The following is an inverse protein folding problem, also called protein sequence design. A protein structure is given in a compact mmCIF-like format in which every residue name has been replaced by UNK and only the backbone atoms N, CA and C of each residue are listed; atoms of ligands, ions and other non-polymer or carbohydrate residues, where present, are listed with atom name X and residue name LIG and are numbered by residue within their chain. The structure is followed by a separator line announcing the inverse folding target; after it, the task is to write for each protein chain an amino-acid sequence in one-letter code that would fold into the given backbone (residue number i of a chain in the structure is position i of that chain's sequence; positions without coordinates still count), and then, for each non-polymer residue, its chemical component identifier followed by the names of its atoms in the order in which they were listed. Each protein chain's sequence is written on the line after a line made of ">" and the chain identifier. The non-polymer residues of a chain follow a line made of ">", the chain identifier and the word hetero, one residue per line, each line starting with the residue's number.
data_IF_521879383394
#
_entry.id   IF_521879383394
#
_cell.length_a   1.000
_cell.length_b   1.000
_cell.length_c   1.000
_cell.angle_alpha   90.00
_cell.angle_beta   90.00
_cell.angle_gamma   90.00
#
_symmetry.space_group_name_H-M   'P 1'
#
loop_
_entity.id
_entity.type
_entity.pdbx_description
1 polymer ?
#
# COMPACT_ATOMS: atom_id res chain seq x y z
N UNK A 1 73.68 63.71 26.84
CA UNK A 1 74.15 62.46 26.70
C UNK A 1 72.61 61.91 26.18
N UNK A 2 73.22 61.15 24.93
CA UNK A 2 71.97 60.79 24.03
C UNK A 2 71.35 59.81 24.85
N UNK A 3 70.04 59.72 23.85
CA UNK A 3 69.05 58.30 23.77
C UNK A 3 68.58 58.27 22.56
N UNK A 4 68.45 57.72 21.28
CA UNK A 4 67.32 57.96 20.37
C UNK A 4 66.14 57.47 20.94
N UNK A 5 65.13 57.88 20.19
CA UNK A 5 63.96 57.51 19.51
C UNK A 5 63.56 56.34 18.66
N UNK A 6 62.95 55.09 18.66
CA UNK A 6 62.91 53.96 17.84
C UNK A 6 61.93 53.91 17.48
N UNK A 7 61.15 54.14 16.37
CA UNK A 7 59.78 53.79 16.14
C UNK A 7 58.75 52.77 16.16
N UNK A 8 57.92 52.68 16.64
CA UNK A 8 56.56 51.90 16.10
C UNK A 8 55.76 51.73 15.36
N UNK A 9 56.26 51.05 14.07
CA UNK A 9 55.32 51.09 13.41
C UNK A 9 54.48 49.84 13.64
N UNK A 10 53.34 50.19 13.58
CA UNK A 10 51.84 49.39 13.72
C UNK A 10 51.72 48.50 12.52
N UNK A 11 51.25 47.30 12.87
CA UNK A 11 50.88 46.31 12.08
C UNK A 11 49.55 45.77 12.06
N UNK A 12 48.52 46.56 11.66
CA UNK A 12 47.06 46.35 11.55
C UNK A 12 46.54 46.60 10.74
N UNK A 13 46.95 45.98 9.55
CA UNK A 13 45.79 45.86 8.20
C UNK A 13 45.76 44.94 7.41
N UNK A 14 45.32 43.60 7.78
CA UNK A 14 45.36 42.54 7.26
C UNK A 14 44.95 41.16 7.87
N UNK A 15 43.60 41.23 8.54
CA UNK A 15 42.89 40.39 9.18
C UNK A 15 41.52 40.69 9.32
N UNK A 16 40.43 40.76 8.49
CA UNK A 16 39.36 40.98 8.18
C UNK A 16 38.82 40.54 6.71
N UNK A 17 38.88 39.47 6.50
CA UNK A 17 38.15 38.71 5.66
C UNK A 17 37.49 36.98 5.89
N UNK A 18 37.90 36.49 6.54
CA UNK A 18 37.63 34.87 7.26
C UNK A 18 36.25 34.88 7.86
N UNK A 19 36.19 36.05 9.10
CA UNK A 19 35.02 35.81 9.69
C UNK A 19 33.55 34.78 9.39
N UNK A 20 32.94 35.38 8.30
CA UNK A 20 31.76 35.45 7.87
C UNK A 20 31.55 33.52 7.40
N UNK A 21 32.11 33.84 6.44
CA UNK A 21 32.61 31.99 5.89
C UNK A 21 32.46 30.91 6.74
N UNK A 22 33.57 31.52 7.64
CA UNK A 22 33.49 30.32 9.25
C UNK A 22 32.74 30.48 10.19
N UNK A 23 31.65 31.92 10.33
CA UNK A 23 30.10 31.83 10.81
C UNK A 23 28.73 30.94 10.55
N UNK A 24 29.06 30.44 9.06
CA UNK A 24 28.38 29.69 8.31
C UNK A 24 28.46 28.37 8.27
N UNK A 25 29.65 28.52 8.60
CA UNK A 25 29.53 26.83 8.88
C UNK A 25 29.55 26.24 9.95
N UNK A 26 30.17 26.97 10.84
CA UNK A 26 29.50 26.33 12.34
C UNK A 26 28.32 26.13 12.36
N UNK A 27 27.18 27.20 12.58
CA UNK A 27 25.61 27.23 12.33
C UNK A 27 25.21 25.85 11.21
N UNK A 28 25.89 25.23 10.16
CA UNK A 28 25.46 24.17 9.65
C UNK A 28 26.42 22.82 10.25
N UNK A 29 27.62 22.87 10.95
CA UNK A 29 27.75 21.95 11.56
C UNK A 29 27.27 21.30 12.57
N UNK A 30 26.67 21.97 13.57
CA UNK A 30 26.06 21.78 14.98
C UNK A 30 24.75 20.87 14.70
N UNK A 31 23.85 20.80 14.14
CA UNK A 31 22.79 20.10 13.69
C UNK A 31 23.19 18.72 12.83
N UNK A 32 24.19 18.64 12.18
CA UNK A 32 24.60 17.51 11.31
C UNK A 32 25.52 16.72 12.37
N UNK A 33 26.52 17.19 13.90
CA UNK A 33 26.53 16.67 14.84
C UNK A 33 25.70 15.98 15.35
N UNK A 34 24.89 16.73 15.74
CA UNK A 34 23.41 16.09 16.29
C UNK A 34 23.30 14.72 15.73
N UNK A 35 23.03 15.23 14.35
CA UNK A 35 22.27 13.69 13.43
C UNK A 35 23.06 12.75 14.03
N UNK A 36 24.27 13.11 13.40
CA UNK A 36 25.34 12.00 13.61
C UNK A 36 25.74 11.38 15.43
N UNK A 37 25.38 11.85 16.07
CA UNK A 37 24.92 11.37 17.46
C UNK A 37 23.80 10.85 17.86
N UNK A 38 22.80 11.01 17.45
CA UNK A 38 21.92 10.25 17.36
C UNK A 38 21.22 8.94 16.10
N UNK A 39 22.52 8.27 15.29
CA UNK A 39 22.48 7.33 14.45
C UNK A 39 21.62 6.71 15.13
N UNK A 40 21.93 6.08 16.32
CA UNK A 40 20.85 4.61 17.01
C UNK A 40 19.08 4.72 16.98
N UNK A 41 18.80 6.31 16.71
CA UNK A 41 17.43 6.34 17.20
C UNK A 41 17.23 6.91 15.18
N UNK A 42 17.86 7.19 14.79
CA UNK A 42 17.07 7.18 13.10
C UNK A 42 16.34 6.64 12.31
N UNK A 43 16.27 5.13 12.73
CA UNK A 43 16.09 3.68 12.63
C UNK A 43 14.49 4.01 12.37
N UNK A 44 13.10 4.57 13.23
CA UNK A 44 11.93 4.85 13.25
C UNK A 44 11.44 5.74 11.96
N UNK A 45 12.74 6.74 11.26
CA UNK A 45 12.15 7.65 10.16
C UNK A 45 12.25 7.15 8.97
N UNK A 46 12.72 5.80 9.36
CA UNK A 46 13.24 5.14 7.42
C UNK A 46 11.76 4.67 7.07
N UNK A 47 10.83 4.21 7.91
CA UNK A 47 9.21 4.39 6.91
C UNK A 47 8.72 5.31 6.74
N UNK A 48 8.82 6.48 7.94
CA UNK A 48 8.40 7.66 7.58
C UNK A 48 8.69 8.52 5.95
N UNK A 49 10.21 8.33 5.70
CA UNK A 49 11.06 9.02 4.46
C UNK A 49 10.43 7.94 3.39
N UNK A 50 10.42 6.80 3.73
CA UNK A 50 9.90 5.71 2.54
C UNK A 50 8.76 6.40 1.97
N UNK A 51 7.55 6.17 3.10
CA UNK A 51 6.25 6.78 3.03
C UNK A 51 6.02 8.37 2.05
N UNK A 52 7.08 9.22 2.82
CA UNK A 52 6.67 10.19 2.01
C UNK A 52 7.29 10.17 0.63
N UNK A 53 7.75 9.44 -0.13
CA UNK A 53 8.19 9.21 -1.74
C UNK A 53 7.06 8.71 -2.16
N UNK A 54 6.51 7.28 -1.53
CA UNK A 54 5.55 6.76 -1.77
C UNK A 54 3.94 8.03 -1.89
N UNK A 55 4.01 8.75 -0.89
CA UNK A 55 2.55 9.70 -0.75
C UNK A 55 3.20 11.22 -1.70
N UNK A 56 4.63 11.32 -2.37
CA UNK A 56 4.72 11.73 -3.62
C UNK A 56 4.51 11.70 -4.85
N UNK A 57 4.48 10.24 -4.91
CA UNK A 57 4.35 9.39 -6.42
C UNK A 57 3.29 9.85 -6.57
N UNK A 58 2.03 9.23 -5.50
CA UNK A 58 0.32 9.26 -5.34
C UNK A 58 0.30 10.72 -5.54
N UNK A 59 0.95 11.64 -5.45
CA UNK A 59 -0.18 13.49 -5.67
C UNK A 59 0.17 13.20 -7.01
N UNK A 60 1.31 12.93 -7.45
CA UNK A 60 1.50 13.28 -9.19
C UNK A 60 0.08 13.32 -9.59
N UNK A 61 -0.05 14.06 -10.71
CA UNK A 61 -1.95 14.11 -11.71
C UNK A 61 -1.65 13.24 -12.98
N UNK A 62 -0.12 13.15 -13.49
CA UNK A 62 0.29 12.37 -14.53
C UNK A 62 1.62 11.46 -14.10
N UNK A 63 1.72 10.48 -14.59
CA UNK A 63 3.19 9.58 -14.60
C UNK A 63 4.06 10.48 -15.23
N UNK A 64 5.06 10.07 -14.51
CA UNK A 64 6.27 11.10 -14.34
C UNK A 64 6.69 10.44 -16.16
N UNK A 65 7.49 11.61 -16.35
CA UNK A 65 8.62 10.79 -17.58
C UNK A 65 9.58 10.32 -17.17
N UNK A 66 9.86 9.69 -18.52
CA UNK A 66 11.31 8.76 -18.49
C UNK A 66 12.59 9.34 -17.80
N UNK A 67 12.61 10.86 -18.53
CA UNK A 67 13.52 10.91 -18.15
C UNK A 67 13.73 11.68 -16.27
N UNK A 68 12.73 11.76 -16.09
CA UNK A 68 12.38 12.51 -14.50
C UNK A 68 13.17 10.82 -13.59
N UNK A 69 12.07 9.89 -14.18
CA UNK A 69 12.66 8.56 -13.74
C UNK A 69 13.97 8.33 -13.45
N UNK A 70 15.28 8.32 -14.61
CA UNK A 70 16.13 7.93 -15.04
C UNK A 70 17.16 8.87 -14.06
N UNK A 71 16.40 9.93 -13.71
CA UNK A 71 17.09 11.48 -12.84
C UNK A 71 16.89 10.48 -11.41
N UNK A 72 15.42 10.44 -10.86
CA UNK A 72 15.19 9.49 -9.81
C UNK A 72 16.04 8.46 -9.02
N UNK A 73 15.73 7.76 -10.25
CA UNK A 73 17.16 6.63 -10.17
C UNK A 73 18.79 6.85 -10.00
N UNK A 74 19.18 8.07 -10.74
CA UNK A 74 20.89 8.15 -10.34
C UNK A 74 20.83 8.75 -9.12
N UNK A 75 19.78 9.85 -8.98
CA UNK A 75 20.13 10.45 -7.58
C UNK A 75 19.67 9.42 -6.71
N UNK A 76 18.96 9.12 -6.47
CA UNK A 76 18.73 7.96 -5.49
C UNK A 76 20.04 6.90 -5.07
N UNK A 77 20.66 6.66 -6.48
CA UNK A 77 21.82 5.76 -6.59
C UNK A 77 23.19 6.15 -5.91
N UNK A 78 23.35 7.61 -6.25
CA UNK A 78 24.03 8.72 -5.84
C UNK A 78 24.35 8.71 -4.14
N UNK A 79 22.83 9.25 -4.06
CA UNK A 79 22.91 9.22 -2.69
C UNK A 79 22.60 7.90 -1.90
N UNK A 80 22.47 6.78 -2.31
CA UNK A 80 22.95 5.46 -1.44
C UNK A 80 24.30 5.20 -1.81
N UNK A 81 25.05 5.77 -2.55
CA UNK A 81 26.45 5.47 -2.34
C UNK A 81 27.56 6.59 -1.38
N UNK A 82 26.94 7.82 -1.15
CA UNK A 82 27.41 8.73 -0.50
C UNK A 82 26.62 8.61 0.61
N UNK A 83 25.85 7.78 1.23
CA UNK A 83 25.44 7.30 2.22
C UNK A 83 25.97 5.89 3.13
N UNK A 84 26.87 5.44 1.85
CA UNK A 84 27.14 4.10 2.12
C UNK A 84 28.95 4.39 2.39
N UNK A 85 29.25 4.91 1.69
CA UNK A 85 31.02 4.88 1.55
C UNK A 85 31.18 6.08 1.84
N UNK A 86 30.45 7.61 2.36
CA UNK A 86 30.94 8.82 1.96
C UNK A 86 31.58 9.03 3.54
N UNK A 87 31.52 10.21 4.27
CA UNK A 87 32.40 10.67 5.21
C UNK A 87 30.59 10.92 5.99
N UNK A 88 31.23 10.09 7.98
CA UNK A 88 30.30 9.50 8.53
C UNK A 88 29.19 10.65 9.28
N UNK A 89 30.03 12.13 8.85
CA UNK A 89 28.80 13.14 9.46
C UNK A 89 27.95 13.70 8.11
N UNK A 90 27.97 13.24 6.87
CA UNK A 90 26.77 13.34 5.94
C UNK A 90 25.99 12.37 5.87
N UNK A 91 26.54 11.16 6.10
CA UNK A 91 25.92 9.86 6.01
C UNK A 91 23.93 9.99 5.92
N UNK A 92 23.63 10.52 7.44
CA UNK A 92 22.24 11.00 7.60
C UNK A 92 21.41 11.98 6.62
N UNK A 93 22.64 12.90 6.79
CA UNK A 93 21.38 13.87 5.44
C UNK A 93 21.34 12.94 3.95
N UNK A 94 22.50 12.16 3.43
CA UNK A 94 22.65 11.62 2.26
C UNK A 94 21.16 10.41 2.39
N UNK A 95 20.93 9.81 3.46
CA UNK A 95 19.94 8.66 3.34
C UNK A 95 18.65 9.08 3.46
N UNK A 96 18.39 10.93 3.64
CA UNK A 96 16.56 11.08 3.28
C UNK A 96 16.86 11.31 2.49
N UNK A 97 17.33 11.96 1.03
CA UNK A 97 16.90 12.00 -0.40
C UNK A 97 16.74 10.78 -1.09
N UNK A 98 18.06 9.45 -0.32
CA UNK A 98 18.08 7.80 -0.69
C UNK A 98 16.79 7.25 -0.34
N UNK A 99 16.26 7.49 1.02
CA UNK A 99 15.08 6.68 1.27
C UNK A 99 13.43 7.45 0.90
N UNK A 100 13.65 8.64 0.33
CA UNK A 100 12.38 9.20 -0.31
C UNK A 100 12.46 9.03 -1.87
N UNK A 101 13.54 8.63 -2.22
CA UNK A 101 13.59 8.77 -3.77
C UNK A 101 13.28 6.83 -3.56
N UNK A 102 13.86 6.00 -2.99
CA UNK A 102 13.73 4.52 -2.69
C UNK A 102 12.29 4.41 -2.47
N UNK A 103 11.76 5.35 -1.77
CA UNK A 103 9.94 5.09 -1.39
C UNK A 103 9.30 5.28 -2.90
N UNK A 104 9.57 6.26 -3.52
CA UNK A 104 8.93 6.74 -5.02
C UNK A 104 9.11 5.54 -6.38
N UNK A 105 10.40 5.18 -6.20
CA UNK A 105 10.35 3.93 -7.15
C UNK A 105 10.11 2.93 -6.63
N UNK A 106 9.77 2.73 -5.99
CA UNK A 106 9.43 1.78 -5.51
C UNK A 106 7.76 1.27 -5.77
N UNK A 107 7.42 2.59 -5.37
CA UNK A 107 5.66 2.59 -6.05
C UNK A 107 5.50 2.38 -7.42
N UNK A 108 6.14 3.27 -7.85
CA UNK A 108 6.15 3.52 -9.75
C UNK A 108 6.76 1.81 -10.03
N UNK A 109 7.43 1.25 -9.43
CA UNK A 109 7.65 -0.18 -9.85
C UNK A 109 6.43 -1.07 -9.22
N UNK A 110 5.95 -0.45 -8.79
CA UNK A 110 4.36 -1.36 -7.96
C UNK A 110 3.62 -1.16 -8.72
N UNK A 111 3.27 0.20 -9.51
CA UNK A 111 2.17 0.44 -10.25
C UNK A 111 2.71 -0.38 -11.90
N UNK A 112 3.80 -0.37 -12.21
CA UNK A 112 3.94 -0.86 -13.31
C UNK A 112 3.82 -2.51 -13.46
N UNK A 113 4.21 -3.43 -11.95
CA UNK A 113 4.69 -4.66 -11.95
C UNK A 113 2.49 -5.24 -11.96
N UNK A 114 2.08 -4.66 -11.55
CA UNK A 114 0.26 -4.70 -11.06
C UNK A 114 -0.73 -4.15 -12.11
N UNK A 115 0.18 -3.34 -13.57
CA UNK A 115 -0.25 -2.92 -15.14
C UNK A 115 -1.17 -4.04 -15.30
N UNK A 116 -2.59 -4.17 -15.60
CA UNK A 116 -3.72 -5.47 -15.99
C UNK A 116 -4.70 -4.73 -17.05
N UNK A 117 -4.89 -5.48 -17.89
CA UNK A 117 -6.11 -4.54 -19.11
C UNK A 117 -7.38 -3.73 -18.08
N UNK A 118 -7.74 -2.54 -18.37
CA UNK A 118 -9.24 -2.47 -18.26
C UNK A 118 -9.76 -2.24 -18.79
N UNK A 119 -11.26 -2.69 -18.76
CA UNK A 119 -12.36 -2.18 -19.87
C UNK A 119 -12.67 -0.63 -19.88
N UNK A 120 -12.25 -0.10 -21.58
CA UNK A 120 -12.71 0.90 -22.18
C UNK A 120 -13.87 0.89 -22.30
N UNK A 121 -15.09 0.17 -22.74
CA UNK A 121 -16.31 0.14 -23.27
C UNK A 121 -17.40 -0.14 -21.73
N UNK A 122 -18.80 -0.88 -22.31
CA UNK A 122 -19.57 -1.05 -21.46
C UNK A 122 -19.49 -2.97 -22.23
N UNK A 123 -19.20 -3.87 -21.22
CA UNK A 123 -19.64 -5.32 -21.62
C UNK A 123 -20.64 -6.21 -21.18
N UNK A 124 -21.44 -6.38 -21.91
CA UNK A 124 -22.70 -7.29 -21.67
C UNK A 124 -22.38 -8.65 -22.14
N UNK A 125 -22.64 -9.46 -21.18
CA UNK A 125 -22.41 -10.83 -21.83
C UNK A 125 -22.32 -11.76 -20.85
N UNK A 126 -21.73 -13.19 -21.19
CA UNK A 126 -21.19 -14.39 -20.20
C UNK A 126 -19.89 -13.91 -19.72
N UNK A 127 -19.72 -13.88 -18.49
CA UNK A 127 -18.24 -13.55 -17.51
C UNK A 127 -18.10 -15.21 -17.14
N UNK A 128 -17.30 -15.87 -17.53
CA UNK A 128 -16.52 -17.13 -16.54
C UNK A 128 -15.26 -16.45 -16.05
N UNK A 129 -14.89 -17.20 -15.05
CA UNK A 129 -14.32 -16.83 -14.08
C UNK A 129 -13.36 -17.75 -12.50
N UNK A 130 -12.76 -17.78 -12.32
CA UNK A 130 -12.23 -18.66 -10.62
C UNK A 130 -12.98 -17.53 -9.86
N UNK A 131 -13.45 -18.03 -9.02
CA UNK A 131 -13.83 -17.14 -7.80
C UNK A 131 -12.29 -16.97 -6.86
N UNK A 132 -11.89 -15.84 -6.12
CA UNK A 132 -11.51 -16.18 -5.65
C UNK A 132 -11.64 -15.17 -3.83
N UNK A 133 -12.96 -13.72 -4.04
CA UNK A 133 -12.88 -13.42 -3.00
C UNK A 133 -14.69 -13.11 -3.07
N UNK A 134 -15.30 -13.18 -1.88
CA UNK A 134 -16.78 -13.07 -1.65
C UNK A 134 -16.80 -12.28 -0.62
N UNK A 135 -17.16 -10.75 -0.87
CA UNK A 135 -17.64 -9.76 -0.01
C UNK A 135 -18.97 -8.92 -0.24
N UNK A 136 -19.35 -8.31 0.87
CA UNK A 136 -20.37 -7.30 0.58
C UNK A 136 -20.08 -6.05 0.59
N UNK A 137 -21.25 -5.10 -0.56
CA UNK A 137 -21.14 -3.97 -1.28
C UNK A 137 -21.87 -2.86 -0.23
N UNK A 138 -21.76 -1.80 -0.28
CA UNK A 138 -22.18 -1.01 0.61
C UNK A 138 -23.62 -0.92 0.86
N UNK A 139 -24.33 -1.64 -0.70
CA UNK A 139 -25.83 -2.10 -0.83
C UNK A 139 -26.14 -3.44 -0.12
N UNK A 140 -25.36 -3.72 0.84
CA UNK A 140 -25.71 -4.99 1.32
C UNK A 140 -25.91 -6.29 0.32
N UNK A 141 -25.21 -5.88 -0.79
CA UNK A 141 -25.31 -7.24 -2.05
C UNK A 141 -24.15 -7.91 -1.94
N UNK A 142 -24.34 -9.06 -1.77
CA UNK A 142 -22.84 -9.77 -2.22
C UNK A 142 -22.04 -9.70 -3.41
N UNK A 143 -20.89 -9.49 -3.05
CA UNK A 143 -19.82 -9.39 -4.50
C UNK A 143 -19.09 -10.63 -5.07
N UNK A 144 -19.02 -10.95 -5.70
CA UNK A 144 -17.55 -11.93 -6.20
C UNK A 144 -16.65 -11.05 -6.99
N UNK A 145 -15.67 -11.38 -6.68
CA UNK A 145 -14.41 -11.25 -7.34
C UNK A 145 -14.06 -12.15 -8.30
N UNK A 146 -13.48 -12.20 -9.38
CA UNK A 146 -12.73 -13.17 -10.45
C UNK A 146 -11.92 -13.16 -10.57
N UNK A 147 -11.04 -13.89 -10.51
CA UNK A 147 -9.95 -13.98 -11.55
C UNK A 147 -10.03 -14.73 -12.74
N UNK A 148 -8.49 -14.91 -13.44
CA UNK A 148 -8.46 -15.88 -14.78
C UNK A 148 -9.75 -15.68 -15.78
N UNK A 149 -10.13 -14.45 -15.82
CA UNK A 149 -11.67 -13.75 -16.23
C UNK A 149 -11.53 -14.21 -17.56
N UNK A 150 -12.70 -15.29 -18.25
CA UNK A 150 -12.77 -15.44 -19.90
C UNK A 150 -14.17 -14.53 -19.94
N UNK A 151 -14.35 -13.56 -21.31
CA UNK A 151 -15.06 -13.00 -21.61
C UNK A 151 -15.32 -12.97 -23.16
N UNK A 152 -16.93 -13.71 -23.54
CA UNK A 152 -17.05 -14.12 -24.80
C UNK A 152 -16.81 -12.84 -25.88
N UNK A 153 -16.30 -12.95 -27.00
CA UNK A 153 -15.55 -12.52 -27.98
C UNK A 153 -14.58 -11.50 -27.58
N UNK A 154 -13.82 -11.27 -26.71
CA UNK A 154 -12.51 -10.81 -26.30
C UNK A 154 -11.49 -11.69 -26.20
N UNK A 155 -10.58 -10.72 -26.75
CA UNK A 155 -8.97 -11.30 -26.54
C UNK A 155 -8.48 -11.29 -25.64
N UNK A 156 -7.66 -12.30 -25.41
CA UNK A 156 -7.06 -12.66 -23.65
C UNK A 156 -6.38 -11.21 -23.07
N UNK A 157 -5.51 -10.35 -24.51
CA UNK A 157 -5.03 -9.77 -23.90
C UNK A 157 -5.60 -8.39 -23.61
N UNK A 158 -7.10 -8.08 -23.97
CA UNK A 158 -7.48 -7.10 -23.65
C UNK A 158 -8.50 -7.85 -22.51
N UNK A 159 -8.66 -8.91 -22.02
CA UNK A 159 -9.53 -9.19 -21.00
C UNK A 159 -9.15 -8.68 -20.07
N UNK A 160 -9.64 -8.32 -18.89
CA UNK A 160 -9.21 -7.50 -17.49
C UNK A 160 -9.01 -8.83 -16.65
N UNK A 161 -7.23 -8.98 -15.76
CA UNK A 161 -7.45 -10.06 -15.26
C UNK A 161 -7.77 -10.25 -14.08
N UNK A 162 -8.81 -8.85 -13.59
CA UNK A 162 -10.20 -9.54 -12.54
C UNK A 162 -11.15 -8.53 -12.92
N UNK A 163 -11.85 -9.16 -12.24
CA UNK A 163 -13.44 -8.48 -12.41
C UNK A 163 -14.13 -8.78 -10.81
N UNK A 164 -14.95 -7.72 -10.91
CA UNK A 164 -15.89 -7.99 -8.97
C UNK A 164 -17.42 -7.70 -9.61
N UNK A 165 -18.28 -8.22 -9.57
CA UNK A 165 -19.82 -8.29 -10.20
C UNK A 165 -20.42 -8.85 -8.68
N UNK A 166 -21.45 -7.64 -8.86
CA UNK A 166 -22.37 -7.37 -7.55
C UNK A 166 -23.49 -8.17 -7.86
N UNK A 167 -24.06 -8.93 -7.08
CA UNK A 167 -25.09 -10.17 -7.46
C UNK A 167 -26.22 -9.37 -7.08
N UNK A 168 -27.36 -9.12 -7.82
CA UNK A 168 -28.66 -8.87 -7.42
C UNK A 168 -29.24 -9.70 -6.64
N UNK A 169 -28.99 -10.44 -6.87
CA UNK A 169 -29.91 -11.99 -6.14
C UNK A 169 -29.08 -12.91 -5.89
N UNK A 170 -29.25 -13.36 -4.14
CA UNK A 170 -28.21 -14.38 -3.73
C UNK A 170 -28.22 -15.71 -3.72
N UNK A 171 -27.11 -16.18 -4.32
CA UNK A 171 -26.86 -17.25 -4.66
C UNK A 171 -27.30 -18.67 -4.21
N UNK A 172 -28.13 -19.50 -4.78
CA UNK A 172 -29.05 -20.59 -4.24
C UNK A 172 -28.08 -21.68 -3.18
N UNK A 173 -26.87 -22.04 -3.73
CA UNK A 173 -25.86 -22.74 -3.00
C UNK A 173 -24.67 -21.65 -2.49
N UNK A 174 -23.84 -22.41 -1.15
CA UNK A 174 -22.93 -21.54 -0.94
C UNK A 174 -21.50 -21.54 -2.18
N UNK A 175 -21.05 -20.87 -2.29
CA UNK A 175 -19.76 -20.58 -3.04
C UNK A 175 -18.41 -20.61 -2.20
N UNK A 176 -17.53 -21.30 -2.99
CA UNK A 176 -16.18 -21.58 -2.40
C UNK A 176 -15.47 -20.93 -3.21
N UNK A 177 -14.10 -20.22 -2.21
CA UNK A 177 -12.78 -19.88 -3.47
C UNK A 177 -12.75 -20.78 -4.03
N UNK A 178 -11.95 -20.70 -5.81
CA UNK A 178 -11.20 -21.43 -6.19
C UNK A 178 -12.28 -22.29 -7.50
N UNK A 179 -13.71 -22.15 -6.58
CA UNK A 179 -14.80 -22.73 -7.45
C UNK A 179 -14.99 -21.62 -9.31
N UNK A 180 -14.79 -21.93 -9.96
CA UNK A 180 -14.97 -22.20 -11.33
C UNK A 180 -16.42 -21.63 -11.94
N UNK A 181 -16.83 -20.59 -11.87
CA UNK A 181 -18.53 -19.89 -12.12
C UNK A 181 -18.12 -18.78 -13.03
N UNK A 182 -19.49 -19.43 -13.76
CA UNK A 182 -20.45 -18.34 -14.93
C UNK A 182 -21.63 -17.51 -14.81
N UNK A 183 -21.61 -16.16 -15.13
CA UNK A 183 -22.48 -15.43 -14.65
C UNK A 183 -22.81 -14.72 -16.25
N UNK A 184 -23.98 -14.04 -16.58
CA UNK A 184 -24.10 -13.25 -17.49
C UNK A 184 -24.02 -11.85 -16.68
N UNK A 185 -22.78 -11.07 -16.69
CA UNK A 185 -22.46 -9.81 -16.03
C UNK A 185 -22.50 -8.18 -16.97
N UNK A 186 -22.93 -7.16 -16.79
CA UNK A 186 -22.85 -5.66 -16.73
C UNK A 186 -21.76 -5.45 -16.45
N UNK A 187 -20.65 -5.58 -17.34
CA UNK A 187 -19.18 -4.65 -16.76
C UNK A 187 -19.33 -3.88 -17.43
N UNK A 188 -18.17 -2.73 -16.57
CA UNK A 188 -17.74 -1.20 -16.72
C UNK A 188 -16.76 -0.90 -16.46
N UNK A 189 -15.74 -0.04 -16.57
CA UNK A 189 -14.51 0.23 -16.13
C UNK A 189 -14.89 1.05 -14.67
N UNK A 190 -14.06 0.50 -13.65
CA UNK A 190 -13.67 0.84 -12.35
C UNK A 190 -14.60 2.32 -12.40
N UNK A 191 -15.22 3.19 -11.88
CA UNK A 191 -16.02 4.36 -11.86
C UNK A 191 -14.89 5.77 -11.02
N UNK A 192 -15.25 6.56 -12.13
CA UNK A 192 -14.30 7.85 -11.90
C UNK A 192 -14.90 8.47 -10.08
N UNK A 193 -13.99 9.19 -9.50
CA UNK A 193 -14.62 10.03 -8.56
C UNK A 193 -16.14 10.98 -9.17
N UNK A 194 -16.85 11.41 -7.75
CA UNK A 194 -18.49 11.50 -8.46
C UNK A 194 -17.48 13.13 -8.30
N UNK A 195 -16.78 13.92 -7.71
CA UNK A 195 -16.78 14.68 -7.56
C UNK A 195 -15.16 15.13 -7.65
N UNK A 196 -15.05 16.63 -8.05
CA UNK A 196 -13.40 17.17 -7.71
C UNK A 196 -13.02 16.94 -6.69
N UNK A 197 -11.62 16.13 -6.42
CA UNK A 197 -11.15 16.05 -5.33
C UNK A 197 -11.95 14.70 -4.60
N UNK A 198 -12.73 14.26 -4.77
CA UNK A 198 -13.11 12.81 -4.55
C UNK A 198 -12.52 11.76 -4.36
N UNK A 199 -12.70 10.81 -3.72
CA UNK A 199 -12.28 9.45 -3.41
C UNK A 199 -12.09 8.86 -5.44
N UNK A 200 -10.99 8.91 -5.60
CA UNK A 200 -10.72 7.58 -6.95
C UNK A 200 -10.79 6.36 -6.65
N UNK A 201 -11.87 5.30 -6.91
CA UNK A 201 -11.82 4.20 -7.11
C UNK A 201 -10.98 3.35 -7.60
N UNK A 202 -10.60 4.04 -8.93
CA UNK A 202 -9.35 3.60 -10.23
C UNK A 202 -8.29 3.32 -9.38
N UNK A 203 -7.66 4.30 -8.57
CA UNK A 203 -6.84 3.94 -8.00
C UNK A 203 -6.48 2.33 -6.86
N UNK A 204 -7.69 2.29 -6.43
CA UNK A 204 -7.55 1.06 -5.43
C UNK A 204 -7.72 -0.39 -6.26
N UNK A 205 -8.39 -0.40 -7.87
CA UNK A 205 -8.68 -1.02 -8.08
C UNK A 205 -7.22 -1.37 -8.97
N UNK A 206 -7.06 -0.40 -9.08
CA UNK A 206 -5.43 -0.48 -10.15
C UNK A 206 -4.65 -1.90 -9.14
N UNK A 207 -4.42 -1.22 -8.51
CA UNK A 207 -3.68 -2.05 -7.20
C UNK A 207 -3.78 -3.58 -7.02
N UNK A 208 -5.28 -3.69 -6.87
CA UNK A 208 -5.69 -5.09 -7.44
C UNK A 208 -6.08 -6.03 -8.07
N UNK A 209 -5.48 -5.07 -9.57
CA UNK A 209 -5.63 -5.63 -10.66
C UNK A 209 -7.01 -5.71 -11.22
N UNK A 210 -7.71 -5.13 -10.29
CA UNK A 210 -8.87 -4.93 -11.28
C UNK A 210 -10.05 -4.30 -12.14
N UNK A 211 -9.98 -4.78 -13.43
CA UNK A 211 -10.19 -4.47 -14.62
C UNK A 211 -11.36 -4.01 -15.01
N UNK A 212 -12.05 -4.17 -14.04
CA UNK A 212 -13.35 -3.73 -15.05
C UNK A 212 -14.83 -4.26 -13.16
N UNK A 213 -15.65 -3.61 -13.14
CA UNK A 213 -16.90 -4.13 -11.53
C UNK A 213 -18.32 -3.74 -12.75
N UNK A 214 -19.07 -4.63 -11.85
CA UNK A 214 -20.68 -4.60 -12.47
C UNK A 214 -21.40 -5.46 -11.53
N UNK A 215 -22.62 -6.00 -12.39
CA UNK A 215 -23.64 -6.50 -11.48
C UNK A 215 -24.08 -7.41 -12.55
N UNK A 216 -24.72 -8.54 -11.97
CA UNK A 216 -25.73 -9.60 -12.39
C UNK A 216 -27.25 -9.68 -12.00
N UNK A 217 -27.96 -10.44 -13.09
CA UNK A 217 -29.17 -9.92 -12.79
C UNK A 217 -29.22 -11.70 -12.74
N UNK A 218 -28.61 -12.67 -13.45
CA UNK A 218 -28.79 -14.28 -13.80
C UNK A 218 -28.03 -14.71 -12.54
N UNK A 219 -28.82 -15.51 -12.01
CA UNK A 219 -27.77 -16.94 -11.07
C UNK A 219 -26.91 -17.10 -11.35
N UNK A 220 -25.73 -17.42 -10.50
CA UNK A 220 -24.23 -17.95 -10.89
C UNK A 220 -24.47 -19.51 -11.04
N UNK A 221 -23.64 -20.17 -11.76
CA UNK A 221 -23.58 -21.13 -12.78
C UNK A 221 -22.63 -21.92 -12.33
N UNK A 222 -21.94 -22.70 -11.34
CA UNK A 222 -21.09 -23.52 -11.31
C UNK A 222 -20.38 -24.08 -12.49
N UNK A 223 -19.33 -23.89 -12.79
CA UNK A 223 -18.69 -24.44 -14.20
C UNK A 223 -18.08 -25.60 -14.01
N UNK A 224 -17.06 -25.59 -12.92
CA UNK A 224 -15.97 -26.48 -12.10
C UNK A 224 -15.70 -26.59 -10.75
N UNK A 225 -15.68 -27.79 -10.13
CA UNK A 225 -15.27 -27.43 -8.57
C UNK A 225 -13.93 -26.55 -8.40
N UNK A 226 -13.79 -26.19 -7.04
CA UNK A 226 -12.64 -25.22 -6.73
C UNK A 226 -10.98 -26.41 -6.68
N UNK A 227 -10.13 -25.70 -7.60
CA UNK A 227 -9.20 -26.13 -7.43
C UNK A 227 -8.33 -26.10 -6.50
N UNK A 228 -7.36 -27.24 -6.59
CA UNK A 228 -6.48 -26.89 -5.13
C UNK A 228 -5.23 -26.25 -5.62
N UNK A 229 -5.21 -24.88 -5.25
CA UNK A 229 -3.87 -23.81 -5.27
C UNK A 229 -3.67 -23.36 -4.42
N UNK A 230 -2.16 -23.40 -3.87
CA UNK A 230 -1.58 -22.62 -3.08
C UNK A 230 -1.68 -21.36 -2.96
N UNK A 231 -2.29 -20.78 -3.84
CA UNK A 231 -1.83 -19.12 -4.40
C UNK A 231 -3.85 -18.73 -3.05
N UNK A 232 -4.68 -19.82 -3.36
CA UNK A 232 -5.91 -19.28 -2.89
C UNK A 232 -6.16 -19.93 -1.16
N UNK A 233 -4.71 -20.99 -0.85
CA UNK A 233 -4.76 -21.61 0.59
C UNK A 233 -5.60 -20.24 1.66
N UNK A 234 -4.91 -19.36 2.08
CA UNK A 234 -4.97 -18.34 2.65
C UNK A 234 -6.78 -18.16 2.31
N UNK A 235 -6.72 -17.85 1.78
CA UNK A 235 -8.49 -17.41 1.27
C UNK A 235 -8.99 -18.49 1.75
N UNK A 236 -9.11 -19.70 1.59
CA UNK A 236 -9.83 -20.45 1.79
C UNK A 236 -9.98 -20.74 3.52
N UNK A 237 -8.83 -21.16 4.02
CA UNK A 237 -8.34 -20.86 5.68
C UNK A 237 -9.34 -19.86 6.05
N UNK A 238 -9.02 -18.44 5.55
CA UNK A 238 -9.73 -17.93 6.26
C UNK A 238 -11.76 -17.84 5.60
N UNK A 239 -12.34 -18.52 4.94
CA UNK A 239 -13.74 -18.17 4.83
C UNK A 239 -14.00 -20.14 5.60
N UNK A 240 -12.96 -20.87 5.70
CA UNK A 240 -13.70 -21.94 6.39
C UNK A 240 -13.93 -21.42 7.94
N UNK A 241 -12.71 -20.53 8.45
CA UNK A 241 -12.91 -20.17 9.65
C UNK A 241 -14.29 -19.36 9.82
N UNK A 242 -14.37 -18.19 9.07
CA UNK A 242 -15.53 -17.36 8.87
C UNK A 242 -16.73 -18.40 9.65
N UNK A 243 -16.88 -19.40 8.24
CA UNK A 243 -18.35 -19.93 8.39
C UNK A 243 -18.30 -20.71 9.38
N UNK A 244 -17.40 -21.62 10.27
CA UNK A 244 -16.88 -22.27 11.34
C UNK A 244 -17.41 -21.29 12.67
N UNK A 245 -17.39 -20.18 12.25
CA UNK A 245 -17.19 -19.10 13.03
C UNK A 245 -19.17 -18.49 13.24
N UNK A 246 -19.65 -18.57 12.01
CA UNK A 246 -21.33 -18.19 11.46
C UNK A 246 -21.69 -19.38 12.12
N UNK A 247 -21.51 -20.79 11.95
CA UNK A 247 -21.92 -21.70 12.28
C UNK A 247 -22.57 -21.94 13.54
N UNK A 248 -21.63 -21.34 14.74
CA UNK A 248 -22.36 -21.59 16.23
C UNK A 248 -22.47 -20.55 16.98
N UNK A 249 -21.59 -19.26 16.25
CA UNK A 249 -22.77 -17.68 16.24
C UNK A 249 -23.29 -17.48 15.60
N UNK A 250 -24.38 -17.64 16.01
CA UNK A 250 -25.44 -16.97 14.17
C UNK A 250 -25.57 -15.44 14.42
N UNK A 251 -26.37 -15.01 13.45
CA UNK A 251 -26.23 -13.41 13.25
C UNK A 251 -25.53 -11.97 13.14
N UNK A 252 -25.34 -11.15 13.38
CA UNK A 252 -24.38 -9.84 13.68
C UNK A 252 -23.66 -9.85 14.35
N UNK A 253 -23.63 -10.95 15.71
CA UNK A 253 -22.34 -10.86 16.58
C UNK A 253 -21.40 -11.87 15.86
N UNK A 254 -21.85 -12.98 14.95
CA UNK A 254 -21.07 -14.15 14.03
C UNK A 254 -20.23 -13.59 13.49
N UNK A 255 -20.56 -12.52 12.67
CA UNK A 255 -20.71 -11.78 11.74
C UNK A 255 -19.08 -11.00 12.05
N UNK A 256 -19.67 -9.78 13.52
CA UNK A 256 -18.70 -9.14 14.06
C UNK A 256 -17.35 -9.89 14.50
N UNK A 257 -17.47 -11.31 14.68
CA UNK A 257 -16.70 -12.59 15.34
C UNK A 257 -15.63 -12.59 14.08
N UNK A 258 -16.17 -12.89 12.69
CA UNK A 258 -15.76 -13.81 11.76
C UNK A 258 -15.24 -12.29 11.25
N UNK A 259 -15.49 -11.17 11.36
CA UNK A 259 -14.49 -9.86 10.75
C UNK A 259 -13.36 -9.49 11.42
N UNK A 260 -13.31 -9.46 12.90
CA UNK A 260 -12.26 -9.16 13.58
C UNK A 260 -11.57 -10.06 13.56
N UNK A 261 -11.53 -11.70 13.57
CA UNK A 261 -10.77 -12.81 13.37
C UNK A 261 -10.30 -13.23 12.15
N UNK A 262 -10.67 -12.81 11.07
CA UNK A 262 -10.15 -13.21 9.51
C UNK A 262 -10.52 -12.13 8.98
N UNK A 263 -11.18 -10.91 8.76
CA UNK A 263 -11.79 -9.77 7.76
C UNK A 263 -12.65 -10.15 6.92
N UNK A 264 -13.13 -11.22 7.19
CA UNK A 264 -14.38 -11.50 6.29
C UNK A 264 -15.91 -10.76 7.34
N UNK A 265 -16.08 -9.77 6.33
CA UNK A 265 -17.37 -8.97 6.83
C UNK A 265 -18.37 -8.94 6.01
N UNK A 266 -18.54 -10.40 5.13
CA UNK A 266 -19.78 -10.86 4.50
C UNK A 266 -21.18 -11.28 5.48
N UNK A 267 -21.02 -11.42 6.67
CA UNK A 267 -21.94 -12.28 7.80
C UNK A 267 -22.28 -10.54 8.56
N UNK A 268 -21.77 -9.58 8.30
CA UNK A 268 -22.13 -8.40 9.18
C UNK A 268 -23.45 -7.79 8.44
N UNK A 269 -24.77 -7.41 8.98
CA UNK A 269 -25.96 -6.53 7.93
C UNK A 269 -25.72 -5.66 8.00
N UNK A 270 -26.42 -4.58 6.98
CA UNK A 270 -26.11 -3.32 6.42
C UNK A 270 -26.69 -2.34 7.91
N UNK A 271 -27.55 -2.70 8.70
CA UNK A 271 -28.32 -2.75 9.93
C UNK A 271 -26.75 -2.36 10.60
N UNK A 272 -26.73 -3.19 11.61
CA UNK A 272 -25.13 -3.48 12.14
C UNK A 272 -23.48 -2.99 11.81
N UNK A 273 -23.45 -2.66 10.53
CA UNK A 273 -22.33 -1.74 9.96
C UNK A 273 -22.87 0.07 10.04
N UNK A 274 -24.29 0.40 9.73
CA UNK A 274 -24.55 1.75 10.31
C UNK A 274 -24.53 1.84 11.48
N UNK A 275 -25.25 0.94 12.62
CA UNK A 275 -25.48 1.12 13.70
C UNK A 275 -23.67 1.48 14.24
N UNK A 276 -22.49 0.76 13.60
CA UNK A 276 -21.51 0.81 14.31
C UNK A 276 -21.10 1.99 13.80
N UNK A 277 -21.33 2.82 12.33
CA UNK A 277 -20.70 3.89 11.87
C UNK A 277 -21.09 5.03 12.98
N UNK A 278 -22.36 4.48 12.94
CA UNK A 278 -22.94 6.37 13.84
C UNK A 278 -22.49 5.69 15.39
N UNK A 279 -22.27 5.01 15.99
CA UNK A 279 -21.52 4.51 17.40
C UNK A 279 -20.39 5.05 17.18
N UNK A 280 -19.57 5.48 16.12
CA UNK A 280 -18.17 5.56 15.82
C UNK A 280 -17.48 4.14 16.07
N UNK A 281 -17.91 3.25 16.61
CA UNK A 281 -17.40 1.81 16.40
C UNK A 281 -16.48 1.25 15.12
N UNK A 282 -17.22 1.96 14.15
CA UNK A 282 -17.03 1.20 12.94
C UNK A 282 -14.78 0.84 12.56
N UNK A 283 -14.35 1.84 13.30
CA UNK A 283 -12.85 1.31 13.39
C UNK A 283 -12.77 -0.13 14.24
N UNK A 284 -13.04 -0.57 14.92
CA UNK A 284 -12.85 -2.13 15.75
C UNK A 284 -13.18 -3.05 14.63
N UNK A 285 -13.90 -2.82 13.63
CA UNK A 285 -13.54 -3.36 12.06
C UNK A 285 -12.55 -3.45 11.23
N UNK A 286 -12.04 -2.96 11.31
CA UNK A 286 -10.78 -2.41 10.47
C UNK A 286 -9.41 -3.10 11.79
N UNK A 287 -8.16 -3.79 10.98
CA UNK A 287 -7.04 -4.24 11.82
C UNK A 287 -6.35 -2.91 12.35
N UNK A 288 -7.15 -3.26 14.00
CA UNK A 288 -6.45 -1.82 14.94
C UNK A 288 -5.56 -2.10 15.25
N UNK A 289 -4.73 -0.75 15.82
CA UNK A 289 -3.43 -1.06 16.14
C UNK A 289 -2.66 -2.13 17.02
N UNK A 290 -3.92 -2.31 18.24
CA UNK A 290 -3.21 -3.66 18.73
C UNK A 290 -2.74 -4.85 18.52
N UNK A 291 -4.10 -5.40 16.86
CA UNK A 291 -3.44 -6.43 15.98
C UNK A 291 -2.58 -6.39 15.24
N UNK A 292 -2.03 -4.91 15.09
CA UNK A 292 -0.90 -5.04 14.40
C UNK A 292 0.69 -4.81 15.30
N UNK A 293 0.70 -4.67 16.63
CA UNK A 293 1.57 -4.62 17.82
C UNK A 293 1.72 -6.11 18.06
N UNK A 294 0.66 -6.85 18.43
CA UNK A 294 0.90 -8.08 18.48
C UNK A 294 1.47 -8.79 17.33
N UNK A 295 0.89 -8.69 16.14
CA UNK A 295 1.58 -9.42 15.09
C UNK A 295 3.07 -8.85 14.74
N UNK A 296 3.51 -7.56 15.05
CA UNK A 296 4.83 -7.26 15.34
C UNK A 296 5.55 -7.47 15.99
N UNK A 297 5.25 -7.95 17.38
CA UNK A 297 5.75 -8.33 18.65
C UNK A 297 5.84 -9.90 18.27
N UNK A 298 5.04 -10.95 17.92
CA UNK A 298 4.62 -12.27 17.37
C UNK A 298 6.33 -12.54 16.78
N UNK A 299 6.27 -11.79 15.51
CA UNK A 299 7.45 -11.62 14.55
C UNK A 299 8.74 -11.38 14.88
N UNK A 300 8.87 -10.36 15.95
CA UNK A 300 10.20 -10.12 16.49
C UNK A 300 10.93 -11.30 17.67
N UNK A 301 9.41 -11.65 18.36
CA UNK A 301 10.02 -12.87 18.77
C UNK A 301 10.27 -13.96 17.78
N UNK A 302 9.79 -14.32 17.26
CA UNK A 302 10.13 -15.40 16.31
C UNK A 302 11.55 -15.22 15.88
N UNK A 303 11.75 -14.04 14.76
CA UNK A 303 13.00 -13.84 14.87
C UNK A 303 13.75 -13.60 15.90
N UNK A 304 13.60 -12.67 17.00
CA UNK A 304 15.28 -13.01 18.09
C UNK A 304 15.59 -14.43 18.44
N UNK A 305 14.30 -15.14 18.36
CA UNK A 305 14.44 -16.52 19.15
C UNK A 305 15.27 -17.60 17.56
N UNK A 306 14.53 -17.06 16.56
CA UNK A 306 15.56 -18.05 15.54
C UNK A 306 16.85 -17.37 15.21
N UNK A 307 17.48 -16.33 15.70
CA UNK A 307 18.19 -15.60 15.65
C UNK A 307 19.77 -16.09 16.86
N UNK A 308 18.87 -16.55 17.83
CA UNK A 308 19.26 -16.61 19.08
C UNK A 308 19.37 -18.43 18.88
N UNK A 309 19.07 -19.05 18.40
CA UNK A 309 19.78 -20.54 17.75
C UNK A 309 20.43 -20.49 16.90
N UNK A 310 20.90 -19.96 16.09
CA UNK A 310 22.12 -19.67 15.39
C UNK A 310 23.57 -19.25 16.33
N UNK A 311 24.19 -21.05 15.87
CA UNK A 311 25.17 -20.61 16.81
C UNK A 311 26.44 -19.48 16.10
#
# INVERSE_FOLDING_TARGET
>A
MAILDEGQRSPDAARNGGGASRRISWLLALPLEGLAQARGQLFPFVPVLLGLGIAWYLALLREPSHVFVWLAVILCAVSAGFWLWGPPRWRPVAAVPCLVLAGFLLILLRTHMVAAPVLSFRYYGPVEGRLVEIDRSGSDRLRLTLDQVTLARMAPERTPHRVRVSLMEEPERALAPGTRIMLTGHLSSPGRPTEPGGFDFRRTAWFERLGAVGYSRTPVMTVAPSEDDLGLLIDRIRMTLSAGILAHIPGDAGGFAAAVTTGDRSGISAAANDAMRDSNLSHQLSISGMHMSMLAAFIFAVVRRGLALMP
#
